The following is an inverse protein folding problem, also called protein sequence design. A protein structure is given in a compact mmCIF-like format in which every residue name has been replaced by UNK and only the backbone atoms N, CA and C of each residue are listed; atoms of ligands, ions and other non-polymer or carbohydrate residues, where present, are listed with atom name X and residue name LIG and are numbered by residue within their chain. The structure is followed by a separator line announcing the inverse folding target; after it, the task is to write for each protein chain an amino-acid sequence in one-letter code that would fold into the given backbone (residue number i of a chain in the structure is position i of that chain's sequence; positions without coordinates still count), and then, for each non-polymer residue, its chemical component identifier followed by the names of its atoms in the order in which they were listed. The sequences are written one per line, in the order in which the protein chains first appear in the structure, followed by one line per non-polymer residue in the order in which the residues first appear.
data_IF_290724840725
#
_entry.id   IF_290724840725
#
_cell.length_a   1.000
_cell.length_b   1.000
_cell.length_c   1.000
_cell.angle_alpha   90.00
_cell.angle_beta   90.00
_cell.angle_gamma   90.00
#
_symmetry.space_group_name_H-M   'P 1'
#
loop_
_entity.id
_entity.type
_entity.pdbx_description
1 polymer ?
#
# COMPACT_ATOMS: atom_id res chain seq x y z
N UNK A 1 16.03 -15.99 17.89
CA UNK A 1 16.67 -15.34 17.19
C UNK A 1 17.18 -15.67 15.43
N UNK A 2 16.92 -16.06 14.43
CA UNK A 2 17.73 -15.98 13.21
C UNK A 2 18.61 -14.66 13.37
N UNK A 3 19.92 -14.84 13.33
CA UNK A 3 21.07 -13.50 12.82
C UNK A 3 20.83 -14.23 11.19
N UNK A 4 20.98 -13.18 10.59
CA UNK A 4 21.88 -12.80 9.41
C UNK A 4 23.04 -13.46 9.25
N UNK A 5 23.76 -13.68 8.40
CA UNK A 5 24.35 -13.79 8.33
C UNK A 5 25.73 -12.73 7.92
N UNK A 6 26.76 -12.03 8.72
CA UNK A 6 27.80 -11.26 8.60
C UNK A 6 27.71 -11.55 7.26
N UNK A 7 28.21 -10.48 6.38
CA UNK A 7 27.50 -10.22 4.32
C UNK A 7 26.91 -10.11 3.61
N UNK A 8 25.49 -10.66 4.38
CA UNK A 8 24.33 -10.56 3.69
C UNK A 8 24.27 -9.04 2.84
N UNK A 9 23.87 -9.89 1.48
CA UNK A 9 23.43 -8.77 0.56
C UNK A 9 22.23 -7.86 0.83
N UNK A 10 22.03 -6.58 0.52
CA UNK A 10 20.79 -5.96 0.84
C UNK A 10 19.58 -6.69 0.52
N UNK A 11 19.36 -7.93 -0.71
CA UNK A 11 17.83 -8.30 -1.01
C UNK A 11 17.75 -9.71 0.00
N UNK A 12 19.24 -10.60 0.74
CA UNK A 12 18.87 -11.32 1.46
C UNK A 12 18.27 -11.23 2.63
N UNK A 13 19.04 -9.54 2.93
CA UNK A 13 18.39 -8.97 4.25
C UNK A 13 16.74 -8.81 4.36
N UNK A 14 16.80 -8.12 2.90
CA UNK A 14 15.24 -7.56 2.91
C UNK A 14 13.65 -8.86 2.84
N UNK A 15 14.24 -10.72 2.25
CA UNK A 15 14.01 -11.71 2.15
C UNK A 15 14.05 -12.15 3.64
N UNK A 16 14.60 -11.83 4.56
CA UNK A 16 14.72 -12.50 5.97
C UNK A 16 13.98 -11.54 6.56
N UNK A 17 13.77 -10.55 6.67
CA UNK A 17 13.07 -9.64 7.27
C UNK A 17 11.47 -9.36 6.79
N UNK A 18 10.99 -9.81 5.70
CA UNK A 18 9.75 -10.15 5.09
C UNK A 18 8.89 -11.22 5.49
N UNK A 19 9.92 -12.51 5.60
CA UNK A 19 10.07 -13.84 5.97
C UNK A 19 9.37 -13.75 7.87
N UNK A 20 10.25 -12.86 8.16
CA UNK A 20 10.13 -12.73 9.89
C UNK A 20 9.18 -11.90 10.35
N UNK A 21 8.46 -10.71 9.68
CA UNK A 21 7.50 -10.00 9.71
C UNK A 21 6.25 -11.00 9.38
N UNK A 22 5.81 -12.06 8.76
CA UNK A 22 4.96 -12.73 7.79
C UNK A 22 4.70 -13.55 9.27
N UNK A 23 6.10 -14.12 9.72
CA UNK A 23 5.80 -15.21 10.53
C UNK A 23 5.23 -14.77 11.75
N UNK A 24 5.93 -13.50 12.44
CA UNK A 24 5.13 -12.56 13.25
C UNK A 24 3.88 -12.46 13.37
N UNK A 25 3.42 -11.48 12.08
CA UNK A 25 2.06 -11.32 11.82
C UNK A 25 1.22 -12.83 12.03
N UNK A 26 1.38 -13.91 11.43
CA UNK A 26 0.75 -15.28 11.63
C UNK A 26 0.61 -15.69 13.05
N UNK A 27 1.77 -15.18 13.70
CA UNK A 27 1.68 -15.81 14.91
C UNK A 27 0.64 -14.77 15.82
N UNK A 28 0.98 -13.66 15.75
CA UNK A 28 0.37 -12.72 16.79
C UNK A 28 -1.05 -12.45 16.51
N UNK A 29 -1.87 -12.80 15.03
CA UNK A 29 -3.18 -12.92 14.87
C UNK A 29 -3.50 -14.11 15.24
N UNK A 30 -3.13 -15.01 15.25
CA UNK A 30 -3.95 -16.41 15.13
C UNK A 30 -5.13 -16.40 16.43
N UNK A 31 -4.74 -15.61 17.65
CA UNK A 31 -6.30 -15.51 18.31
C UNK A 31 -7.31 -15.03 17.77
N UNK A 32 -7.19 -13.84 17.21
CA UNK A 32 -8.08 -12.65 15.99
C UNK A 32 -8.77 -13.83 15.15
N UNK A 33 -7.97 -14.19 14.64
CA UNK A 33 -8.01 -14.73 13.26
C UNK A 33 -9.08 -16.42 13.91
N UNK A 34 -8.98 -17.29 14.95
CA UNK A 34 -9.72 -17.60 15.48
C UNK A 34 -11.28 -17.62 16.13
N UNK A 35 -11.26 -16.10 16.50
CA UNK A 35 -12.78 -15.92 16.24
C UNK A 35 -13.29 -15.41 15.45
N UNK A 36 -12.85 -14.98 14.40
CA UNK A 36 -13.06 -14.44 13.05
C UNK A 36 -13.54 -15.64 12.08
N UNK A 37 -13.08 -16.91 12.66
CA UNK A 37 -13.34 -18.24 12.00
C UNK A 37 -14.48 -18.85 12.19
N UNK A 38 -15.07 -18.62 13.62
CA UNK A 38 -16.64 -18.72 13.97
C UNK A 38 -17.59 -17.81 13.99
N UNK A 39 -17.23 -16.98 13.06
CA UNK A 39 -17.94 -15.35 12.37
C UNK A 39 -18.61 -15.62 10.67
N UNK A 40 -17.40 -16.41 9.82
CA UNK A 40 -17.41 -16.60 8.66
C UNK A 40 -18.31 -17.28 7.85
N UNK A 41 -19.14 -18.26 8.78
CA UNK A 41 -20.59 -18.39 8.24
C UNK A 41 -21.57 -17.92 8.21
N UNK A 42 -21.75 -16.70 8.54
CA UNK A 42 -22.21 -15.39 8.52
C UNK A 42 -21.16 -14.45 7.35
N UNK A 43 -22.06 -14.42 6.29
CA UNK A 43 -21.67 -13.74 5.19
C UNK A 43 -21.10 -12.37 4.71
N UNK A 44 -21.00 -11.70 6.07
CA UNK A 44 -21.49 -10.73 6.20
C UNK A 44 -19.76 -9.79 6.78
N UNK A 45 -19.31 -10.54 6.90
CA UNK A 45 -17.69 -10.20 7.40
C UNK A 45 -16.43 -10.24 6.77
N UNK A 46 -16.03 -9.28 6.09
CA UNK A 46 -14.95 -8.96 4.97
C UNK A 46 -13.17 -8.67 5.73
N UNK A 47 -12.36 -9.68 5.61
CA UNK A 47 -11.58 -9.31 6.62
C UNK A 47 -10.23 -9.11 5.81
N UNK A 48 -9.47 -8.24 5.71
CA UNK A 48 -7.84 -8.35 5.22
C UNK A 48 -6.90 -8.11 6.38
N UNK A 49 -5.59 -8.15 6.05
CA UNK A 49 -4.98 -8.54 7.14
C UNK A 49 -3.34 -8.08 6.34
N UNK A 50 -2.68 -7.08 6.84
CA UNK A 50 -1.07 -6.92 6.67
C UNK A 50 -0.19 -7.14 7.42
N UNK A 51 1.05 -7.57 6.93
CA UNK A 51 2.03 -8.11 7.62
C UNK A 51 3.16 -7.10 7.97
N UNK A 52 2.92 -5.97 6.96
CA UNK A 52 4.44 -5.15 6.99
C UNK A 52 4.13 -3.99 8.76
N UNK A 53 3.11 -4.49 9.04
CA UNK A 53 2.68 -3.36 10.05
C UNK A 53 1.95 -4.17 11.16
N UNK A 54 1.27 -5.71 10.86
CA UNK A 54 0.44 -6.47 11.53
C UNK A 54 -0.48 -5.59 11.84
N UNK A 55 -1.64 -5.54 11.19
CA UNK A 55 -2.90 -4.93 11.29
C UNK A 55 -3.98 -6.01 10.47
N UNK A 56 -4.91 -5.93 10.90
CA UNK A 56 -5.88 -6.70 10.19
C UNK A 56 -7.44 -5.61 10.25
N UNK A 57 -8.01 -5.92 9.07
CA UNK A 57 -9.20 -4.88 8.63
C UNK A 57 -10.38 -6.11 8.59
N UNK A 58 -11.43 -5.45 9.75
CA UNK A 58 -12.40 -6.31 9.66
C UNK A 58 -13.93 -4.77 8.97
N UNK A 59 -14.53 -5.50 7.74
CA UNK A 59 -15.30 -5.50 7.74
C UNK A 59 -17.00 -5.20 7.97
N UNK A 60 -17.83 -4.62 8.20
CA UNK A 60 -19.15 -5.10 9.26
C UNK A 60 -19.14 -5.93 10.32
N UNK A 61 -17.78 -5.96 10.88
CA UNK A 61 -17.90 -6.36 12.45
C UNK A 61 -19.17 -5.92 13.67
N UNK A 62 -19.65 -6.94 13.99
CA UNK A 62 -20.87 -6.86 15.12
C UNK A 62 -19.70 -5.98 15.86
N UNK A 63 -20.86 -5.91 17.10
CA UNK A 63 -20.13 -5.03 18.65
C UNK A 63 -19.97 -6.11 19.15
N UNK A 64 -20.56 -7.47 19.72
CA UNK A 64 -19.86 -8.25 20.26
C UNK A 64 -18.57 -9.22 20.01
N UNK A 65 -18.41 -9.29 18.58
CA UNK A 65 -17.03 -9.41 17.87
C UNK A 65 -16.09 -8.59 18.41
N UNK A 66 -16.28 -6.99 18.37
CA UNK A 66 -15.22 -6.17 18.79
C UNK A 66 -14.96 -6.23 20.53
N UNK A 67 -16.10 -6.18 21.08
CA UNK A 67 -15.32 -6.49 22.34
C UNK A 67 -14.81 -7.93 22.95
N UNK A 68 -15.03 -8.88 21.69
CA UNK A 68 -14.21 -10.16 22.26
C UNK A 68 -12.93 -9.95 21.94
N UNK A 69 -12.76 -9.07 20.46
CA UNK A 69 -11.10 -8.77 20.20
C UNK A 69 -10.44 -7.94 21.01
N UNK A 70 -11.23 -6.99 21.34
CA UNK A 70 -11.04 -5.83 22.50
C UNK A 70 -10.29 -6.56 23.80
N UNK A 71 -10.16 -7.65 24.50
CA UNK A 71 -9.81 -8.37 25.43
C UNK A 71 -8.43 -8.85 25.12
N UNK A 72 -8.19 -9.45 23.56
CA UNK A 72 -7.10 -10.28 23.63
C UNK A 72 -5.85 -9.25 24.31
N UNK A 73 -4.85 -9.93 24.78
CA UNK A 73 -3.44 -9.51 24.90
C UNK A 73 -2.91 -9.39 23.96
N UNK A 74 -3.17 -10.03 22.39
CA UNK A 74 -2.53 -9.12 21.79
C UNK A 74 -2.51 -8.34 20.99
N UNK A 75 -4.22 -7.86 20.96
CA UNK A 75 -4.51 -6.77 20.56
C UNK A 75 -3.93 -4.86 21.23
N UNK A 76 -3.71 -4.18 20.64
CA UNK A 76 -2.94 -3.27 21.25
C UNK A 76 -4.22 -1.95 20.92
N UNK A 77 -5.08 -1.88 20.12
CA UNK A 77 -5.62 -0.74 19.91
C UNK A 77 -6.80 -1.28 18.53
N UNK A 78 -8.19 -0.83 18.47
CA UNK A 78 -8.99 -0.99 17.66
C UNK A 78 -9.80 0.63 17.18
N UNK A 79 -9.38 0.82 15.99
CA UNK A 79 -9.99 2.31 15.71
C UNK A 79 -10.65 2.12 13.94
N UNK A 80 -11.44 3.05 14.00
CA UNK A 80 -11.95 3.13 13.03
C UNK A 80 -11.75 3.73 11.64
N UNK A 81 -11.54 2.96 10.53
CA UNK A 81 -11.50 3.27 9.22
C UNK A 81 -11.23 5.05 9.20
N UNK A 82 -9.96 5.79 8.83
CA UNK A 82 -9.92 6.78 7.97
C UNK A 82 -10.29 7.14 6.66
N UNK A 83 -12.05 7.97 6.66
CA UNK A 83 -11.98 8.14 5.16
C UNK A 83 -11.48 9.50 4.96
N UNK A 84 -10.67 9.30 3.51
CA UNK A 84 -10.09 10.78 2.99
C UNK A 84 -10.83 10.70 1.85
N UNK A 85 -12.14 12.10 1.87
CA UNK A 85 -12.58 11.95 0.41
C UNK A 85 -11.25 12.95 -0.93
N UNK A 86 -11.42 12.67 -1.96
CA UNK A 86 -10.59 13.48 -2.97
C UNK A 86 -11.09 14.51 -3.41
N UNK A 87 -9.83 15.80 -3.28
CA UNK A 87 -10.64 17.03 -4.25
C UNK A 87 -11.67 16.74 -5.22
N UNK A 88 -12.62 17.54 -5.14
CA UNK A 88 -13.05 17.84 -6.90
C UNK A 88 -12.13 18.41 -7.77
N UNK A 89 -11.84 18.02 -9.31
CA UNK A 89 -11.40 18.18 -10.08
C UNK A 89 -11.97 20.02 -10.43
N UNK A 90 -11.14 20.84 -10.75
CA UNK A 90 -11.50 22.06 -11.66
C UNK A 90 -11.53 21.83 -12.46
N UNK A 91 -12.84 21.14 -13.32
CA UNK A 91 -13.19 21.45 -14.68
C UNK A 91 -13.21 22.87 -14.99
N UNK A 92 -11.82 23.37 -15.44
CA UNK A 92 -11.64 24.95 -16.02
C UNK A 92 -10.57 24.41 -16.86
N UNK A 93 -11.15 23.78 -18.17
CA UNK A 93 -10.15 23.98 -19.44
C UNK A 93 -9.63 25.26 -19.61
N UNK A 94 -8.65 26.09 -19.41
CA UNK A 94 -8.24 26.67 -20.08
C UNK A 94 -7.77 25.59 -21.44
N UNK A 95 -8.22 26.17 -22.28
CA UNK A 95 -7.64 25.24 -23.78
C UNK A 95 -6.11 26.19 -24.02
N UNK A 96 -4.99 25.08 -23.31
CA UNK A 96 -3.60 25.62 -23.54
C UNK A 96 -3.79 25.13 -25.16
N UNK A 97 -3.29 26.23 -25.87
CA UNK A 97 -2.80 26.00 -27.14
C UNK A 97 -2.21 24.61 -27.71
N UNK A 98 -2.12 23.52 -28.23
CA UNK A 98 -1.70 22.63 -28.53
C UNK A 98 0.03 23.25 -28.44
N UNK A 99 0.58 22.97 -27.24
CA UNK A 99 2.11 23.17 -27.02
C UNK A 99 2.66 21.98 -27.95
N UNK A 100 3.87 21.85 -29.04
CA UNK A 100 4.46 21.32 -29.69
C UNK A 100 5.81 20.78 -28.76
N UNK A 101 5.23 21.33 -27.44
CA UNK A 101 6.58 21.09 -26.37
C UNK A 101 6.37 19.55 -25.80
N UNK A 102 7.23 18.55 -26.79
CA UNK A 102 7.60 17.50 -25.71
C UNK A 102 7.53 17.00 -24.08
N UNK A 103 7.95 18.00 -23.87
CA UNK A 103 7.78 18.40 -22.27
C UNK A 103 6.86 19.96 -21.87
N UNK A 104 6.12 19.07 -20.34
CA UNK A 104 4.97 20.44 -20.20
C UNK A 104 6.55 21.20 -19.20
N UNK A 105 6.26 22.12 -18.96
CA UNK A 105 6.73 23.44 -18.09
C UNK A 105 7.12 22.74 -17.23
N UNK A 106 6.43 22.03 -16.28
CA UNK A 106 6.93 21.36 -14.37
C UNK A 106 8.15 20.63 -14.74
N UNK A 107 8.23 19.68 -16.13
CA UNK A 107 9.26 18.55 -16.25
C UNK A 107 10.42 19.58 -16.96
N UNK A 108 10.05 20.85 -17.70
CA UNK A 108 11.71 21.61 -18.05
C UNK A 108 12.03 22.38 -16.72
N UNK A 109 11.02 22.93 -15.45
CA UNK A 109 11.88 23.55 -14.23
C UNK A 109 12.32 22.46 -13.71
N UNK A 110 12.46 21.81 -13.76
CA UNK A 110 13.09 20.31 -12.41
C UNK A 110 14.12 20.11 -13.67
N UNK A 111 14.25 20.53 -14.98
CA UNK A 111 15.48 20.13 -15.76
C UNK A 111 15.78 18.92 -15.62
N UNK A 112 14.36 18.07 -16.00
CA UNK A 112 14.20 16.35 -16.50
C UNK A 112 14.83 16.15 -17.90
N UNK A 113 14.69 17.23 -18.47
CA UNK A 113 15.42 16.56 -20.06
C UNK A 113 16.78 16.76 -20.27
N UNK A 114 17.75 17.33 -19.16
CA UNK A 114 18.92 17.67 -18.89
C UNK A 114 19.69 16.38 -18.56
N UNK A 115 18.78 15.30 -17.58
CA UNK A 115 19.30 14.34 -17.46
C UNK A 115 19.21 13.22 -18.61
N UNK A 116 17.73 12.97 -19.25
CA UNK A 116 17.16 12.79 -20.22
C UNK A 116 18.50 12.14 -21.31
N UNK A 117 18.58 13.78 -21.54
CA UNK A 117 19.87 13.68 -22.61
C UNK A 117 21.24 13.15 -21.99
N UNK A 118 21.11 12.79 -21.11
CA UNK A 118 22.63 11.92 -20.85
C UNK A 118 22.39 10.37 -20.53
N UNK A 119 20.99 10.08 -20.70
CA UNK A 119 20.62 8.74 -21.17
C UNK A 119 19.70 8.11 -19.21
N UNK A 120 20.01 8.70 -18.41
CA UNK A 120 19.40 8.83 -17.15
C UNK A 120 17.97 8.67 -17.37
N UNK A 121 17.25 7.66 -17.88
CA UNK A 121 15.27 8.08 -17.48
C UNK A 121 14.64 7.13 -16.32
N UNK A 122 15.42 6.50 -15.93
CA UNK A 122 14.42 5.80 -14.90
C UNK A 122 14.70 4.24 -15.24
N UNK A 123 15.48 4.13 -16.11
CA UNK A 123 15.50 2.57 -16.41
C UNK A 123 15.85 1.51 -15.00
N UNK A 124 15.11 0.48 -14.81
CA UNK A 124 15.26 -0.54 -14.06
C UNK A 124 14.77 0.06 -12.13
N UNK A 125 13.89 1.58 -12.00
CA UNK A 125 13.21 1.89 -11.50
C UNK A 125 11.81 1.11 -11.20
N UNK A 126 11.66 1.47 -9.93
CA UNK A 126 9.95 0.69 -9.93
C UNK A 126 9.38 2.52 -8.86
N UNK A 127 8.11 2.89 -9.52
CA UNK A 127 7.47 3.89 -8.59
C UNK A 127 5.95 3.16 -8.70
N UNK A 128 5.85 3.29 -7.42
CA UNK A 128 4.45 2.95 -6.90
C UNK A 128 3.78 4.24 -6.70
N UNK A 129 2.28 4.29 -7.80
CA UNK A 129 1.25 5.01 -7.20
C UNK A 129 0.61 4.26 -6.59
N UNK A 130 -0.14 5.77 -5.49
CA UNK A 130 -1.14 5.11 -4.87
C UNK A 130 -1.98 6.46 -4.95
N UNK A 131 -3.12 5.77 -5.85
CA UNK A 131 -4.71 7.03 -6.45
C UNK A 131 -5.54 5.94 -7.02
N UNK A 132 -6.30 6.77 -7.63
CA UNK A 132 -7.45 6.13 -7.86
C UNK A 132 -7.51 4.78 -9.14
N UNK A 133 -5.79 4.75 -9.83
CA UNK A 133 -5.64 4.15 -10.34
C UNK A 133 -5.48 4.79 -11.55
N UNK A 134 -5.01 4.31 -12.88
CA UNK A 134 -4.94 4.68 -14.13
C UNK A 134 -5.50 3.77 -15.17
N UNK A 135 -5.35 4.63 -16.36
CA UNK A 135 -5.96 3.79 -17.46
C UNK A 135 -5.15 3.78 -18.49
N UNK A 136 -4.51 1.86 -17.79
CA UNK A 136 -3.61 1.80 -18.70
C UNK A 136 -3.66 0.96 -20.33
N UNK A 137 -4.67 1.40 -20.92
CA UNK A 137 -5.45 1.21 -21.94
C UNK A 137 -4.59 2.56 -23.06
N UNK A 138 -4.35 3.60 -22.13
CA UNK A 138 -3.76 4.76 -22.85
C UNK A 138 -2.22 4.77 -23.44
N UNK A 139 -2.17 4.97 -24.46
CA UNK A 139 -1.04 4.77 -25.50
C UNK A 139 0.31 5.69 -25.58
N UNK A 140 0.33 6.59 -24.25
CA UNK A 140 0.92 7.39 -23.74
C UNK A 140 1.68 6.63 -22.76
N UNK A 141 1.08 5.63 -22.02
CA UNK A 141 1.20 5.53 -20.94
C UNK A 141 1.55 4.13 -20.90
N UNK A 142 1.56 3.10 -22.04
CA UNK A 142 2.33 1.70 -21.81
C UNK A 142 3.59 1.66 -22.85
#
# INVERSE_FOLDING_TARGET
RRRLKAGASRSETIESLVGLLKEHTTKSQAPVKSLLANQVESAAVGVATTWIDCSTYIDNAPNDLINEIAVLPEVKSIDEPVVMAFAESKSGVQEESAVDEVSGWGVDRIQAPALWAKGIKGDGIVVASIDTGVRYTHEALK
#
